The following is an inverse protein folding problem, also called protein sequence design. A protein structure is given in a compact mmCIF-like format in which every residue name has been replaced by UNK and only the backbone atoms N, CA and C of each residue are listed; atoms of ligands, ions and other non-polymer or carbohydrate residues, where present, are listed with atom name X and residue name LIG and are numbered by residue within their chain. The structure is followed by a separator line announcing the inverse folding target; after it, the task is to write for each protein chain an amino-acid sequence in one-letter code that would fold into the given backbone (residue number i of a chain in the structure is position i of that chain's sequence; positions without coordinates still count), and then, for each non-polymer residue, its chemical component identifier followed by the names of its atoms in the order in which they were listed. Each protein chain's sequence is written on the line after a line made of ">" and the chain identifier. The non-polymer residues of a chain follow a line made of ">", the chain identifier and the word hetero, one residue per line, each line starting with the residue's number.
data_IF_037615868635
#
_entry.id   IF_037615868635
#
_cell.length_a   1.000
_cell.length_b   1.000
_cell.length_c   1.000
_cell.angle_alpha   90.00
_cell.angle_beta   90.00
_cell.angle_gamma   90.00
#
_symmetry.space_group_name_H-M   'P 1'
#
loop_
_entity.id
_entity.type
_entity.pdbx_description
1 polymer ?
#
# COMPACT_ATOMS: atom_id res chain seq x y z
N UNK A 1 -21.62 22.91 21.01
CA UNK A 1 -21.62 21.87 21.91
C UNK A 1 -22.90 21.53 21.71
N UNK A 2 -24.22 22.69 22.41
CA UNK A 2 -25.32 22.37 22.21
C UNK A 2 -26.61 21.54 21.43
N UNK A 3 -25.89 21.85 20.40
CA UNK A 3 -26.39 21.06 18.88
C UNK A 3 -25.69 19.99 18.36
N UNK A 4 -24.30 18.94 19.26
CA UNK A 4 -23.48 17.94 18.63
C UNK A 4 -24.23 17.05 19.30
N UNK A 5 -24.63 15.33 19.04
CA UNK A 5 -25.83 14.80 19.14
C UNK A 5 -24.30 13.57 18.42
N UNK A 6 -23.54 12.95 19.01
CA UNK A 6 -22.87 11.86 17.93
C UNK A 6 -21.71 11.13 19.14
N UNK A 7 -21.64 9.66 18.66
CA UNK A 7 -21.18 9.08 19.96
C UNK A 7 -19.55 9.07 20.35
N UNK A 8 -19.30 9.96 18.85
CA UNK A 8 -17.42 10.12 19.15
C UNK A 8 -17.04 11.41 19.36
N UNK A 9 -17.95 12.40 19.64
CA UNK A 9 -18.04 13.73 20.19
C UNK A 9 -18.63 13.89 21.59
N UNK A 10 -17.81 14.42 22.84
CA UNK A 10 -18.47 15.07 23.86
C UNK A 10 -19.51 15.49 24.19
N UNK A 11 -20.83 14.29 24.78
CA UNK A 11 -21.98 15.21 25.13
C UNK A 11 -22.13 16.46 25.83
N UNK A 12 -22.56 17.66 25.93
CA UNK A 12 -23.16 18.67 26.89
C UNK A 12 -24.41 18.26 27.48
N UNK A 13 -24.46 17.76 28.61
CA UNK A 13 -25.48 17.39 29.50
C UNK A 13 -26.29 18.62 30.09
N UNK A 14 -25.64 19.36 30.76
CA UNK A 14 -26.53 20.81 31.15
C UNK A 14 -25.08 21.70 31.71
N UNK A 15 -25.86 23.35 31.44
CA UNK A 15 -24.75 24.38 31.43
C UNK A 15 -25.47 25.48 32.41
N UNK A 16 -24.65 26.02 33.31
CA UNK A 16 -25.26 26.61 34.15
C UNK A 16 -24.34 27.69 35.15
N UNK A 17 -24.37 28.76 35.26
CA UNK A 17 -23.46 29.81 35.77
C UNK A 17 -23.48 30.15 37.47
N UNK A 18 -22.46 30.25 37.60
CA UNK A 18 -21.82 30.30 38.73
C UNK A 18 -21.28 31.24 39.57
N UNK A 19 -21.62 32.07 40.36
CA UNK A 19 -20.59 33.00 40.90
C UNK A 19 -19.66 32.56 41.80
N UNK A 20 -18.62 33.21 42.29
CA UNK A 20 -17.44 32.89 43.43
C UNK A 20 -17.83 33.84 44.45
N UNK A 21 -17.12 33.46 45.59
CA UNK A 21 -17.13 34.76 46.83
C UNK A 21 -16.30 36.07 46.25
N UNK A 22 -15.71 36.06 45.14
CA UNK A 22 -15.37 37.22 44.59
C UNK A 22 -15.82 37.79 43.24
N UNK A 23 -17.14 37.67 43.52
CA UNK A 23 -18.13 37.87 42.45
C UNK A 23 -18.02 37.77 41.23
N UNK A 24 -17.14 36.60 40.55
CA UNK A 24 -16.43 36.11 39.91
C UNK A 24 -17.26 35.10 38.65
N UNK A 25 -17.96 35.60 37.52
CA UNK A 25 -19.25 34.75 36.88
C UNK A 25 -18.12 33.61 36.07
N UNK A 26 -18.84 32.26 36.83
CA UNK A 26 -18.26 31.36 35.76
C UNK A 26 -19.80 30.38 35.31
N UNK A 27 -18.79 30.21 33.84
CA UNK A 27 -20.36 28.82 33.04
C UNK A 27 -19.37 28.05 33.24
N UNK A 28 -20.16 26.69 33.92
CA UNK A 28 -20.04 25.28 34.46
C UNK A 28 -20.74 24.26 33.11
N UNK A 29 -20.08 23.81 32.52
CA UNK A 29 -20.01 22.73 31.45
C UNK A 29 -20.05 21.30 32.52
N UNK A 30 -21.66 21.18 31.89
CA UNK A 30 -21.28 19.49 32.53
C UNK A 30 -22.10 18.80 31.31
N UNK A 31 -20.69 17.35 31.81
CA UNK A 31 -20.81 16.69 30.35
C UNK A 31 -20.41 15.35 30.97
N UNK A 32 -20.69 14.41 29.84
CA UNK A 32 -20.66 13.21 29.73
C UNK A 32 -18.82 12.74 30.75
N UNK A 33 -19.01 11.94 31.30
CA UNK A 33 -17.60 11.35 31.75
C UNK A 33 -16.75 10.50 30.95
N UNK A 34 -16.34 10.07 30.83
CA UNK A 34 -15.00 9.43 30.46
C UNK A 34 -13.22 9.02 30.81
N UNK A 35 -13.35 7.64 31.39
CA UNK A 35 -12.35 7.79 32.34
C UNK A 35 -10.83 8.49 31.83
N UNK A 36 -10.21 7.88 30.77
CA UNK A 36 -8.98 8.56 30.28
C UNK A 36 -8.65 9.29 29.12
N UNK A 37 -7.71 9.90 29.14
CA UNK A 37 -7.46 10.67 27.41
C UNK A 37 -6.48 9.31 26.98
N UNK A 38 -6.71 9.67 25.38
CA UNK A 38 -5.51 8.89 24.43
C UNK A 38 -4.35 9.08 24.67
N UNK A 39 -3.91 10.63 25.44
CA UNK A 39 -2.21 11.26 26.13
C UNK A 39 -2.25 9.49 27.21
N UNK A 40 -3.04 9.37 28.09
CA UNK A 40 -3.05 8.42 29.08
C UNK A 40 -2.65 7.29 28.59
N UNK A 41 -3.51 6.75 27.86
CA UNK A 41 -3.38 5.38 27.41
C UNK A 41 -2.11 5.20 25.83
N UNK A 42 -1.98 6.12 25.77
CA UNK A 42 -0.40 6.12 24.95
C UNK A 42 0.54 5.85 25.48
N UNK A 43 0.64 6.67 26.69
CA UNK A 43 1.67 6.72 27.61
C UNK A 43 1.44 5.73 28.65
N UNK A 44 0.48 4.84 28.68
CA UNK A 44 0.60 3.72 29.59
C UNK A 44 2.20 2.79 28.82
N UNK A 45 1.66 2.82 27.05
CA UNK A 45 1.90 1.77 26.27
C UNK A 45 3.57 1.82 25.97
N UNK A 46 3.86 3.38 26.11
CA UNK A 46 5.49 3.62 25.55
C UNK A 46 6.22 3.27 27.55
N UNK A 47 5.38 3.81 28.38
CA UNK A 47 5.89 3.45 29.60
C UNK A 47 6.31 2.08 29.72
N UNK A 48 5.81 0.85 29.51
CA UNK A 48 5.67 -0.12 29.85
C UNK A 48 6.59 -1.01 28.62
N UNK A 49 7.16 -0.21 27.73
CA UNK A 49 8.18 -0.47 26.32
C UNK A 49 6.92 -0.95 25.39
N UNK A 50 6.08 -1.57 25.15
CA UNK A 50 5.20 -1.63 24.24
C UNK A 50 4.26 -0.46 23.53
N UNK A 51 4.17 -1.02 22.29
CA UNK A 51 3.65 -0.59 21.22
C UNK A 51 2.29 -1.38 20.91
N UNK A 52 1.44 0.14 20.78
CA UNK A 52 -0.11 -0.24 20.88
C UNK A 52 -0.60 -1.32 19.94
N UNK A 53 -1.20 -2.12 20.08
CA UNK A 53 -1.45 -3.18 19.50
C UNK A 53 -2.74 -2.48 18.09
N UNK A 54 -2.12 -2.69 16.84
CA UNK A 54 -2.60 -1.94 15.89
C UNK A 54 -4.05 -1.75 15.20
N UNK A 55 -4.65 -3.15 16.32
CA UNK A 55 -6.49 -2.63 16.42
C UNK A 55 -7.02 -1.68 17.49
N UNK A 56 -6.05 -1.90 18.12
CA UNK A 56 -6.48 -0.18 18.73
C UNK A 56 -6.43 0.88 18.30
N UNK A 57 -5.06 1.30 17.06
CA UNK A 57 -4.86 2.02 16.41
C UNK A 57 -5.99 2.48 15.26
N UNK A 58 -6.26 1.49 14.78
CA UNK A 58 -7.52 1.21 13.97
C UNK A 58 -8.53 1.91 14.28
N UNK A 59 -8.81 1.20 15.38
CA UNK A 59 -10.00 1.39 16.25
C UNK A 59 -10.05 2.98 16.48
N UNK A 60 -9.73 3.31 17.19
CA UNK A 60 -9.53 4.92 17.70
C UNK A 60 -9.44 5.77 16.86
N UNK A 61 -8.63 5.78 15.81
CA UNK A 61 -8.42 6.46 14.54
C UNK A 61 -9.36 6.37 13.53
N UNK A 62 -10.34 5.80 13.61
CA UNK A 62 -11.64 5.19 12.65
C UNK A 62 -12.81 6.41 13.66
N UNK A 63 -12.77 6.12 14.60
CA UNK A 63 -13.26 7.05 15.27
C UNK A 63 -13.20 8.17 15.73
N UNK A 64 -11.63 8.56 15.73
CA UNK A 64 -11.54 10.16 15.66
C UNK A 64 -12.22 10.49 14.32
N UNK A 65 -11.68 10.15 13.44
CA UNK A 65 -11.96 10.57 11.98
C UNK A 65 -13.45 10.31 11.46
N UNK A 66 -14.11 9.33 12.46
CA UNK A 66 -15.97 9.82 12.69
C UNK A 66 -16.54 11.13 13.15
N UNK A 67 -15.79 11.29 14.42
CA UNK A 67 -16.06 12.96 15.14
C UNK A 67 -15.72 13.80 14.37
N UNK A 68 -14.65 14.44 13.60
CA UNK A 68 -14.43 15.21 12.72
C UNK A 68 -15.22 15.38 11.31
N UNK A 69 -15.75 13.99 10.96
CA UNK A 69 -16.33 14.26 10.06
C UNK A 69 -17.93 14.42 10.78
N UNK A 70 -17.92 14.55 11.71
CA UNK A 70 -19.52 14.61 12.17
C UNK A 70 -19.18 16.86 12.41
N UNK A 71 -18.50 17.00 12.88
CA UNK A 71 -17.98 18.01 13.68
C UNK A 71 -17.97 19.21 12.01
N UNK A 72 -17.26 18.44 10.74
CA UNK A 72 -17.11 19.31 9.83
C UNK A 72 -18.36 19.20 9.24
N UNK A 73 -19.38 18.58 9.47
CA UNK A 73 -20.67 18.71 8.85
C UNK A 73 -21.41 20.17 8.94
N UNK A 74 -21.13 20.77 10.12
CA UNK A 74 -21.59 21.77 10.41
C UNK A 74 -20.41 22.71 9.05
N UNK A 75 -21.00 23.83 8.92
CA UNK A 75 -20.33 24.75 7.51
C UNK A 75 -19.17 25.17 7.93
N UNK A 76 -17.95 25.04 7.99
CA UNK A 76 -16.96 25.73 8.19
C UNK A 76 -16.17 25.11 10.33
N UNK A 77 -17.17 24.43 10.63
CA UNK A 77 -17.30 23.89 12.03
C UNK A 77 -15.59 23.60 11.97
N UNK A 78 -14.92 23.96 12.40
CA UNK A 78 -13.42 23.69 12.92
C UNK A 78 -13.28 23.17 14.48
N UNK A 79 -12.57 21.80 14.71
CA UNK A 79 -12.04 22.02 16.06
C UNK A 79 -10.52 22.80 16.71
N UNK A 80 -9.48 22.92 16.17
CA UNK A 80 -8.51 23.92 15.41
C UNK A 80 -7.75 23.16 16.87
N UNK A 81 -7.79 22.67 18.35
CA UNK A 81 -6.82 22.32 18.93
C UNK A 81 -6.83 20.40 19.34
N UNK A 82 -7.28 19.50 18.11
CA UNK A 82 -6.79 18.16 18.22
C UNK A 82 -5.52 17.68 18.41
N UNK A 83 -5.70 16.87 19.82
CA UNK A 83 -4.47 16.53 20.34
C UNK A 83 -5.15 15.06 21.04
N UNK A 84 -4.13 14.26 21.73
CA UNK A 84 -4.50 12.91 22.68
C UNK A 84 -5.04 13.36 24.04
N UNK A 85 -4.66 14.32 24.38
CA UNK A 85 -5.14 15.25 25.69
C UNK A 85 -6.59 15.20 25.72
N UNK A 86 -6.82 15.95 23.87
CA UNK A 86 -8.67 16.55 23.93
C UNK A 86 -9.58 15.10 23.42
N UNK A 87 -8.73 13.71 23.52
CA UNK A 87 -9.37 12.52 22.56
C UNK A 87 -9.39 11.81 23.72
N UNK A 88 -10.52 11.56 24.35
CA UNK A 88 -11.22 11.11 25.68
C UNK A 88 -11.54 9.56 25.17
N UNK A 89 -10.69 8.55 25.87
CA UNK A 89 -11.02 7.26 25.68
C UNK A 89 -11.86 6.61 26.88
N UNK A 90 -13.05 5.35 27.13
CA UNK A 90 -12.89 4.15 27.35
C UNK A 90 -11.99 3.29 27.27
N UNK A 91 -11.43 2.85 28.16
CA UNK A 91 -10.55 1.56 27.69
C UNK A 91 -11.69 0.12 27.82
N UNK A 92 -12.17 -0.02 28.70
CA UNK A 92 -12.93 -1.22 28.65
C UNK A 92 -13.48 -1.07 27.34
N UNK A 93 -14.49 -0.36 27.28
CA UNK A 93 -15.53 -0.36 25.52
C UNK A 93 -14.80 -0.32 24.43
N UNK A 94 -13.40 0.54 24.75
CA UNK A 94 -12.87 1.33 23.50
C UNK A 94 -13.32 2.45 22.77
N UNK A 95 -14.35 2.97 23.32
CA UNK A 95 -15.14 4.40 23.19
C UNK A 95 -14.69 5.30 22.85
N UNK A 96 -14.31 5.97 21.76
CA UNK A 96 -13.50 7.46 21.62
C UNK A 96 -14.67 8.38 21.97
N UNK A 97 -14.05 9.88 22.43
CA UNK A 97 -14.80 10.94 22.47
C UNK A 97 -13.92 12.22 22.08
N UNK A 98 -13.94 12.62 21.17
CA UNK A 98 -13.87 14.38 20.88
C UNK A 98 -14.29 15.54 22.06
N UNK A 99 -13.37 15.73 23.09
CA UNK A 99 -13.47 16.90 24.36
C UNK A 99 -12.91 18.79 23.68
N UNK A 100 -13.22 19.09 24.62
CA UNK A 100 -12.51 20.34 24.74
C UNK A 100 -12.74 21.60 23.12
N UNK A 101 -13.31 22.03 23.42
CA UNK A 101 -14.40 22.99 22.12
C UNK A 101 -14.06 24.24 22.35
N UNK A 102 -12.79 24.68 23.90
CA UNK A 102 -12.75 26.13 24.02
C UNK A 102 -12.23 26.82 22.95
N UNK A 103 -11.19 25.71 21.92
CA UNK A 103 -10.88 26.61 20.94
C UNK A 103 -11.74 26.77 19.92
N UNK A 104 -12.22 25.80 19.56
CA UNK A 104 -13.47 25.62 18.36
C UNK A 104 -13.91 26.56 17.38
N UNK A 105 -14.05 26.90 16.53
CA UNK A 105 -15.07 27.97 15.71
C UNK A 105 -15.70 27.59 14.07
N UNK A 106 -16.45 27.98 13.68
CA UNK A 106 -16.93 28.22 12.37
C UNK A 106 -16.37 29.05 11.41
N UNK A 107 -15.30 28.65 10.39
CA UNK A 107 -14.45 29.30 9.52
C UNK A 107 -15.72 30.00 8.06
N UNK A 108 -15.76 31.42 8.13
CA UNK A 108 -16.39 31.36 7.14
C UNK A 108 -15.28 31.98 6.29
N UNK A 109 -15.74 31.31 5.04
CA UNK A 109 -14.90 32.09 3.46
C UNK A 109 -14.76 33.24 3.28
N UNK A 110 -13.42 34.06 3.45
CA UNK A 110 -12.89 35.36 3.07
C UNK A 110 -12.61 36.37 4.28
N UNK A 111 -13.15 35.41 5.38
CA UNK A 111 -12.77 35.92 6.92
C UNK A 111 -11.73 35.41 7.06
N UNK A 112 -10.84 36.33 7.53
CA UNK A 112 -9.45 35.93 8.83
C UNK A 112 -9.63 35.90 9.85
N UNK A 113 -8.43 34.73 9.95
CA UNK A 113 -8.41 33.84 11.48
C UNK A 113 -7.12 33.98 12.18
N UNK A 114 -6.99 34.09 13.30
CA UNK A 114 -5.91 33.62 14.29
C UNK A 114 -4.78 32.24 13.75
N UNK A 115 -4.00 32.42 13.00
CA UNK A 115 -2.88 31.61 13.24
C UNK A 115 -2.01 30.61 13.96
N UNK A 116 -1.65 31.46 15.10
CA UNK A 116 -1.24 31.30 16.29
C UNK A 116 -2.38 30.25 16.92
N UNK A 117 -2.62 29.21 16.90
CA UNK A 117 -3.84 28.24 17.38
C UNK A 117 -2.96 27.05 17.36
N UNK A 118 -4.24 25.82 17.81
CA UNK A 118 -3.25 24.45 17.86
C UNK A 118 -2.07 24.22 18.64
N UNK A 119 -2.13 23.34 19.92
CA UNK A 119 -1.16 22.75 20.37
C UNK A 119 0.30 22.45 19.13
N UNK A 120 1.61 22.95 19.65
CA UNK A 120 2.59 23.04 18.15
C UNK A 120 2.99 21.47 18.06
N UNK A 121 3.04 20.07 18.68
CA UNK A 121 3.18 19.41 17.65
C UNK A 121 2.38 18.73 16.66
N UNK A 122 1.02 19.16 16.92
CA UNK A 122 -0.22 18.89 16.09
C UNK A 122 -0.47 20.17 15.00
N UNK A 123 0.32 21.31 14.80
CA UNK A 123 0.08 22.33 14.02
C UNK A 123 0.13 21.99 12.68
N UNK A 124 -0.81 22.61 11.70
CA UNK A 124 -0.47 22.20 10.67
C UNK A 124 0.28 23.44 10.05
N UNK A 125 1.61 22.82 9.18
CA UNK A 125 2.60 23.85 8.38
C UNK A 125 1.75 25.52 7.90
N UNK A 126 0.42 25.36 6.97
CA UNK A 126 -0.04 26.38 6.71
C UNK A 126 -0.01 27.65 7.99
N UNK A 127 -0.78 27.10 9.28
CA UNK A 127 -0.71 28.12 10.46
C UNK A 127 0.79 28.52 10.45
N UNK A 128 1.36 27.46 11.07
CA UNK A 128 2.79 28.24 11.04
C UNK A 128 3.48 29.03 9.82
N UNK A 129 3.03 29.16 8.80
CA UNK A 129 3.37 29.83 7.81
C UNK A 129 2.08 31.41 8.17
N UNK A 130 1.46 31.28 9.25
CA UNK A 130 0.48 32.44 9.53
C UNK A 130 -0.63 32.69 8.33
N UNK A 131 -0.90 31.72 7.76
CA UNK A 131 -2.02 31.38 6.82
C UNK A 131 -3.10 31.76 7.65
N UNK A 132 -4.35 32.86 7.74
CA UNK A 132 -5.49 33.24 8.23
C UNK A 132 -6.69 32.36 7.50
N UNK A 133 -6.42 32.68 5.90
CA UNK A 133 -7.75 31.41 5.39
C UNK A 133 -7.51 29.74 5.89
N UNK A 134 -7.24 29.36 6.38
CA UNK A 134 -7.09 27.75 6.84
C UNK A 134 -8.49 27.31 6.87
N UNK A 135 -8.30 26.01 6.30
CA UNK A 135 -9.58 24.93 6.22
C UNK A 135 -10.15 24.54 7.59
N UNK A 136 -10.84 23.64 7.72
CA UNK A 136 -10.83 22.48 8.64
C UNK A 136 -10.04 21.46 8.43
N UNK A 137 -9.44 21.19 7.46
CA UNK A 137 -8.36 20.35 6.74
C UNK A 137 -7.01 20.48 7.86
N UNK A 138 -6.88 21.62 9.07
CA UNK A 138 -6.35 21.67 9.69
C UNK A 138 -6.29 20.65 11.07
N UNK A 139 -8.04 20.45 11.29
CA UNK A 139 -7.77 19.22 12.05
C UNK A 139 -7.68 17.70 11.70
N UNK A 140 -7.61 17.31 10.21
CA UNK A 140 -6.77 16.05 9.65
C UNK A 140 -5.26 16.01 9.70
N UNK A 141 -4.92 17.58 9.31
CA UNK A 141 -3.64 16.56 10.18
C UNK A 141 -3.10 17.30 11.14
N UNK A 142 -3.51 17.39 12.36
CA UNK A 142 -3.31 17.07 13.77
C UNK A 142 -4.08 15.81 13.86
N UNK A 143 -4.67 15.31 13.37
CA UNK A 143 -5.05 13.60 13.13
C UNK A 143 -3.94 12.52 12.89
N UNK A 144 -3.74 13.44 11.52
CA UNK A 144 -2.69 12.34 11.19
C UNK A 144 -1.19 12.41 12.08
N UNK A 145 -0.77 13.76 12.92
CA UNK A 145 -0.07 13.79 13.92
C UNK A 145 -0.16 12.87 15.37
N UNK A 146 -1.41 12.70 15.33
CA UNK A 146 -2.47 11.40 16.55
C UNK A 146 -2.22 10.23 15.39
N UNK A 147 -2.38 10.32 14.75
CA UNK A 147 -1.97 8.64 14.08
C UNK A 147 -0.41 8.48 14.11
N UNK A 148 0.02 8.99 13.77
CA UNK A 148 1.56 8.99 14.13
C UNK A 148 2.20 8.71 15.80
N UNK A 149 1.55 9.13 15.92
CA UNK A 149 2.37 9.31 17.81
C UNK A 149 1.88 8.11 18.11
N UNK A 150 0.23 7.60 18.28
CA UNK A 150 0.33 6.05 18.21
C UNK A 150 0.77 5.18 17.90
N UNK A 151 1.47 5.00 16.93
CA UNK A 151 2.43 4.11 15.51
C UNK A 151 3.69 4.20 16.28
N UNK A 152 4.02 5.19 16.80
CA UNK A 152 5.21 5.70 17.40
C UNK A 152 5.88 5.35 18.73
N UNK A 153 4.78 5.64 19.42
CA UNK A 153 4.89 5.86 20.53
C UNK A 153 5.54 7.26 21.60
N UNK A 154 5.89 7.97 20.64
CA UNK A 154 6.12 9.50 20.91
C UNK A 154 5.49 10.51 19.60
N UNK A 155 5.62 11.85 20.19
CA UNK A 155 5.15 12.45 19.45
C UNK A 155 5.80 12.13 17.88
N UNK A 156 5.66 12.55 16.86
CA UNK A 156 6.34 12.57 15.29
C UNK A 156 7.34 13.77 15.24
N UNK A 157 6.48 15.16 15.46
CA UNK A 157 7.25 16.44 15.39
C UNK A 157 6.88 16.79 16.46
N UNK A 158 8.05 16.96 17.32
CA UNK A 158 8.08 17.52 18.65
C UNK A 158 9.18 18.76 18.87
N UNK A 159 8.65 19.55 18.00
CA UNK A 159 9.04 20.99 17.54
C UNK A 159 9.13 21.77 19.09
N UNK A 160 10.31 22.41 19.56
CA UNK A 160 10.42 23.87 20.66
C UNK A 160 9.85 25.05 20.66
N UNK A 161 9.50 25.53 18.90
CA UNK A 161 8.79 26.53 18.66
C UNK A 161 8.31 26.40 17.02
N UNK A 162 7.84 27.44 16.19
CA UNK A 162 7.16 27.35 15.35
C UNK A 162 8.14 27.40 14.13
N UNK A 163 9.04 27.57 14.14
CA UNK A 163 10.48 27.12 13.42
C UNK A 163 11.21 26.04 13.56
N UNK A 164 10.87 25.29 14.82
CA UNK A 164 11.96 24.02 14.92
C UNK A 164 10.62 23.05 14.44
N UNK A 165 9.82 23.46 14.54
CA UNK A 165 8.26 22.67 14.64
C UNK A 165 8.49 22.29 12.32
N UNK A 166 8.58 23.39 11.81
CA UNK A 166 8.83 23.51 10.13
C UNK A 166 10.36 22.33 10.36
N UNK A 167 11.45 22.49 11.16
CA UNK A 167 12.39 21.65 10.74
C UNK A 167 12.16 20.27 10.33
N UNK A 168 11.28 19.75 11.66
CA UNK A 168 10.90 18.31 11.96
C UNK A 168 9.73 18.12 10.89
N UNK A 169 9.02 19.13 10.27
CA UNK A 169 8.33 18.53 9.14
C UNK A 169 8.68 18.03 7.89
N UNK A 170 10.26 19.04 7.73
CA UNK A 170 10.86 19.38 6.89
C UNK A 170 11.42 17.95 6.49
N UNK A 171 12.18 17.53 8.24
CA UNK A 171 13.36 16.10 8.04
C UNK A 171 12.23 15.10 8.10
N UNK A 172 10.83 15.04 8.06
CA UNK A 172 9.97 13.82 8.18
C UNK A 172 9.75 13.69 6.21
N UNK A 173 9.68 14.89 5.50
CA UNK A 173 9.24 14.94 4.44
C UNK A 173 10.35 14.52 3.36
N UNK A 174 12.04 14.77 3.94
CA UNK A 174 12.97 14.53 3.35
C UNK A 174 13.29 12.73 3.42
N UNK A 175 12.93 12.19 4.93
CA UNK A 175 12.94 11.05 4.88
C UNK A 175 12.34 10.36 4.14
N UNK A 176 11.04 10.92 3.64
CA UNK A 176 9.92 10.08 2.61
C UNK A 176 10.50 10.05 1.24
N UNK A 177 11.04 11.07 1.08
CA UNK A 177 11.37 11.43 -0.41
C UNK A 177 12.68 10.29 -0.99
N UNK A 178 13.58 10.32 1.03
CA UNK A 178 14.61 9.10 0.73
C UNK A 178 14.43 7.85 0.15
N UNK A 179 13.19 7.30 1.44
CA UNK A 179 12.83 6.15 0.96
C UNK A 179 12.15 5.59 -0.30
N UNK A 180 11.27 6.81 -0.77
CA UNK A 180 10.17 6.90 -2.17
C UNK A 180 11.88 6.28 -3.48
N UNK A 181 12.68 6.91 -3.01
CA UNK A 181 13.98 7.10 -4.00
C UNK A 181 14.50 5.45 -3.74
N UNK A 182 14.81 5.23 -2.76
CA UNK A 182 15.51 3.71 -2.44
C UNK A 182 14.32 2.68 -2.88
N UNK A 183 12.93 2.65 -2.81
CA UNK A 183 11.81 1.67 -3.42
C UNK A 183 12.26 1.71 -5.08
N UNK A 184 11.92 3.09 -5.56
CA UNK A 184 12.64 3.08 -6.95
C UNK A 184 13.60 2.26 -7.44
N UNK A 185 15.00 2.45 -6.71
CA UNK A 185 16.24 1.93 -6.95
C UNK A 185 15.65 0.37 -7.24
N UNK A 186 15.21 -0.42 -6.10
CA UNK A 186 14.86 -1.62 -5.54
C UNK A 186 14.32 -1.98 -6.45
N UNK A 187 12.90 -1.27 -7.10
CA UNK A 187 12.36 -1.66 -8.29
C UNK A 187 13.40 -1.65 -9.28
N UNK A 188 13.74 -0.97 -9.64
CA UNK A 188 14.34 -0.74 -11.08
C UNK A 188 15.63 -1.93 -10.94
N UNK A 189 16.35 -1.95 -10.06
CA UNK A 189 17.26 -2.96 -9.45
C UNK A 189 16.68 -4.26 -9.97
N UNK A 190 15.53 -4.76 -9.65
CA UNK A 190 14.37 -5.96 -9.81
C UNK A 190 14.23 -6.61 -10.88
N UNK A 191 13.29 -5.17 -11.81
CA UNK A 191 13.14 -4.84 -12.73
C UNK A 191 14.21 -5.28 -13.66
N UNK A 192 15.63 -4.96 -13.87
CA UNK A 192 16.70 -5.50 -14.57
C UNK A 192 17.44 -6.87 -14.19
N UNK A 193 17.11 -7.03 -13.17
CA UNK A 193 17.24 -8.99 -13.00
C UNK A 193 16.09 -9.47 -13.76
N UNK A 194 15.09 -9.32 -13.64
CA UNK A 194 13.80 -10.26 -14.14
C UNK A 194 14.37 -9.94 -15.88
N UNK A 195 14.82 -9.53 -16.89
CA UNK A 195 14.90 -8.63 -17.89
C UNK A 195 15.99 -10.19 -18.46
N UNK A 196 17.21 -9.57 -17.17
CA UNK A 196 18.29 -10.81 -17.74
C UNK A 196 17.78 -12.23 -17.01
N UNK A 197 17.09 -12.67 -16.95
CA UNK A 197 16.58 -13.91 -15.91
C UNK A 197 15.60 -14.25 -17.57
N UNK A 198 14.75 -13.40 -18.36
CA UNK A 198 14.17 -13.74 -18.76
C UNK A 198 14.91 -13.56 -20.42
N UNK A 199 15.88 -13.21 -20.59
CA UNK A 199 16.92 -13.41 -21.76
C UNK A 199 17.58 -14.40 -21.73
N UNK A 200 17.83 -14.98 -21.00
CA UNK A 200 18.68 -16.41 -19.95
C UNK A 200 17.86 -17.01 -20.80
N UNK A 201 16.40 -17.46 -20.31
CA UNK A 201 15.67 -18.55 -20.18
C UNK A 201 15.64 -18.77 -22.15
N UNK A 202 15.22 -17.54 -22.30
CA UNK A 202 14.83 -17.46 -23.51
C UNK A 202 15.96 -17.76 -24.79
N UNK A 203 17.29 -17.51 -24.59
CA UNK A 203 18.86 -18.27 -24.81
C UNK A 203 18.85 -19.45 -24.64
N UNK A 204 18.21 -19.98 -23.21
CA UNK A 204 17.91 -21.55 -22.95
C UNK A 204 17.19 -22.02 -24.01
N UNK A 205 16.27 -21.72 -24.07
CA UNK A 205 14.90 -22.59 -25.20
C UNK A 205 15.53 -22.49 -26.38
N UNK A 206 16.46 -21.17 -27.33
CA UNK A 206 16.64 -21.43 -28.33
C UNK A 206 17.86 -22.03 -28.50
N UNK A 207 18.57 -22.42 -27.60
CA UNK A 207 19.51 -23.66 -28.18
C UNK A 207 19.21 -25.09 -27.80
N UNK A 208 17.98 -25.65 -26.76
CA UNK A 208 17.44 -26.37 -26.96
C UNK A 208 16.44 -26.88 -28.26
N UNK A 209 15.89 -25.45 -28.55
CA UNK A 209 15.37 -26.18 -30.27
C UNK A 209 16.15 -26.54 -31.22
N UNK A 210 17.28 -25.50 -31.48
CA UNK A 210 18.20 -25.93 -32.11
C UNK A 210 18.72 -27.10 -31.59
N UNK A 211 19.16 -27.71 -31.26
CA UNK A 211 19.56 -28.97 -30.75
C UNK A 211 18.53 -30.08 -31.41
N UNK A 212 17.51 -29.77 -30.44
CA UNK A 212 16.66 -30.76 -31.14
C UNK A 212 16.15 -30.87 -32.58
N UNK A 213 15.92 -29.63 -33.43
CA UNK A 213 16.35 -29.27 -34.83
C UNK A 213 16.94 -30.21 -35.53
N UNK A 214 18.27 -30.03 -35.06
CA UNK A 214 19.66 -30.43 -36.02
C UNK A 214 19.37 -32.23 -35.44
N UNK A 215 19.15 -32.86 -34.30
CA UNK A 215 19.34 -33.91 -34.09
C UNK A 215 18.09 -34.56 -34.87
N UNK A 216 16.52 -34.32 -35.06
CA UNK A 216 15.90 -34.46 -36.21
C UNK A 216 16.52 -34.26 -37.29
N UNK A 217 16.63 -33.52 -37.38
CA UNK A 217 17.62 -33.53 -39.25
C UNK A 217 18.34 -34.58 -39.41
N UNK A 218 19.41 -34.92 -38.60
CA UNK A 218 20.26 -35.85 -38.75
C UNK A 218 19.84 -37.01 -38.81
N UNK A 219 18.49 -37.43 -38.18
CA UNK A 219 17.60 -38.47 -37.99
C UNK A 219 17.27 -38.55 -39.27
N UNK A 220 16.64 -37.49 -39.86
CA UNK A 220 15.72 -37.72 -41.08
C UNK A 220 16.89 -38.05 -42.42
N UNK A 221 18.17 -37.71 -42.43
CA UNK A 221 19.44 -38.11 -43.08
C UNK A 221 19.24 -39.30 -43.18
N UNK A 222 19.52 -39.76 -41.74
CA UNK A 222 19.79 -40.85 -41.76
C UNK A 222 18.92 -42.12 -42.20
N UNK A 223 17.78 -42.14 -41.63
CA UNK A 223 16.44 -42.38 -42.53
C UNK A 223 16.01 -42.65 -43.96
N UNK A 224 16.61 -41.73 -44.41
CA UNK A 224 16.77 -41.66 -46.15
C UNK A 224 17.47 -41.79 -46.46
N UNK A 225 19.04 -42.52 -46.03
CA UNK A 225 20.08 -43.36 -46.59
C UNK A 225 19.68 -44.45 -46.09
N UNK A 226 19.34 -45.13 -45.47
CA UNK A 226 18.66 -46.50 -45.06
C UNK A 226 17.81 -46.58 -45.78
N UNK A 227 16.56 -45.87 -46.58
CA UNK A 227 15.57 -46.12 -47.50
C UNK A 227 16.02 -46.42 -48.96
N UNK A 228 16.83 -45.42 -49.59
CA UNK A 228 17.66 -45.51 -50.54
C UNK A 228 18.45 -46.65 -51.02
N UNK A 229 19.31 -47.29 -49.36
CA UNK A 229 20.17 -48.24 -49.47
C UNK A 229 19.17 -49.45 -49.59
N UNK A 230 17.91 -49.71 -48.99
CA UNK A 230 16.85 -50.88 -48.86
C UNK A 230 16.08 -50.83 -50.70
N UNK A 231 15.85 -49.65 -51.24
CA UNK A 231 15.52 -49.33 -52.59
C UNK A 231 16.38 -49.75 -53.85
N UNK A 232 17.98 -49.44 -53.42
CA UNK A 232 18.80 -50.16 -54.50
C UNK A 232 19.28 -51.58 -54.24
N UNK A 233 18.65 -51.99 -53.23
CA UNK A 233 18.68 -53.41 -53.13
C UNK A 233 17.44 -54.43 -53.95
N UNK A 234 16.23 -53.75 -53.63
CA UNK A 234 15.24 -54.35 -53.95
C UNK A 234 15.08 -54.04 -55.33
N UNK A 235 15.42 -52.92 -55.96
CA UNK A 235 16.27 -52.50 -57.26
C UNK A 235 16.59 -54.05 -58.21
N UNK A 236 18.17 -53.89 -57.82
CA UNK A 236 19.13 -54.93 -57.87
C UNK A 236 18.17 -56.85 -58.06
N UNK A 237 17.14 -56.60 -57.15
CA UNK A 237 16.73 -58.30 -56.95
C UNK A 237 15.66 -58.32 -57.60
N UNK A 238 14.99 -56.84 -58.31
CA UNK A 238 14.16 -57.03 -59.13
C UNK A 238 15.02 -57.31 -60.59
N UNK A 239 15.67 -56.90 -60.68
CA UNK A 239 16.57 -56.79 -62.13
C UNK A 239 17.29 -58.49 -61.99
N UNK A 240 17.68 -58.94 -60.84
CA UNK A 240 18.19 -60.64 -61.05
C UNK A 240 17.05 -61.64 -61.48
N UNK A 241 15.32 -61.35 -60.61
CA UNK A 241 14.47 -62.11 -60.81
C UNK A 241 13.86 -61.54 -62.42
N UNK A 242 14.07 -60.33 -63.25
CA UNK A 242 13.94 -60.22 -64.72
C UNK A 242 14.96 -61.38 -65.33
N UNK A 243 16.32 -61.04 -65.27
CA UNK A 243 17.31 -62.02 -65.72
C UNK A 243 16.90 -63.73 -65.20
N UNK A 244 16.53 -63.85 -64.38
CA UNK A 244 16.24 -65.53 -64.17
C UNK A 244 14.96 -66.00 -64.43
N UNK A 245 13.60 -64.90 -64.95
CA UNK A 245 12.46 -64.88 -66.06
C UNK A 245 12.67 -65.21 -67.13
N UNK A 246 13.79 -64.62 -67.81
CA UNK A 246 14.16 -64.37 -69.07
C UNK A 246 15.01 -65.49 -69.57
N UNK A 247 15.85 -65.92 -68.63
CA UNK A 247 16.69 -67.57 -68.56
C UNK A 247 15.78 -68.48 -69.02
N UNK A 248 14.49 -68.48 -67.85
CA UNK A 248 13.75 -69.10 -67.70
C UNK A 248 12.71 -69.77 -68.78
N UNK A 249 12.63 -68.61 -69.35
CA UNK A 249 11.65 -68.16 -70.74
C UNK A 249 12.78 -68.88 -71.91
N UNK A 250 13.83 -68.63 -72.10
CA UNK A 250 14.66 -69.40 -73.47
C UNK A 250 15.06 -70.20 -72.70
N UNK A 251 15.15 -71.32 -71.88
CA UNK A 251 15.10 -72.42 -72.24
C UNK A 251 14.26 -73.13 -72.35
N UNK A 252 12.88 -72.67 -71.81
CA UNK A 252 11.49 -73.03 -72.43
C UNK A 252 11.36 -72.92 -74.01
N UNK A 253 11.80 -72.10 -74.68
CA UNK A 253 12.28 -71.75 -75.88
C UNK A 253 13.04 -72.51 -76.48
N UNK A 254 13.93 -73.37 -75.99
CA UNK A 254 14.99 -74.35 -76.46
C UNK A 254 14.33 -75.88 -75.82
N UNK A 255 13.98 -75.73 -75.43
CA UNK A 255 13.67 -77.14 -74.89
C UNK A 255 12.07 -77.46 -75.85
N UNK A 256 11.62 -76.28 -76.35
CA UNK A 256 10.22 -76.38 -77.23
C UNK A 256 11.18 -76.93 -79.08
N UNK A 257 12.58 -76.01 -79.24
CA UNK A 257 12.49 -76.58 -80.23
C UNK A 257 13.36 -77.69 -80.50
N UNK A 258 13.58 -78.64 -79.58
CA UNK A 258 14.28 -79.58 -79.72
C UNK A 258 13.96 -81.25 -79.93
N UNK A 259 12.14 -80.69 -80.13
CA UNK A 259 11.24 -82.41 -79.65
C UNK A 259 10.52 -82.09 -81.28
N UNK A 260 11.17 -82.26 -82.44
CA UNK A 260 10.50 -82.23 -83.25
C UNK A 260 11.94 -82.10 -84.57
#
# INVERSE_FOLDING_TARGET
>A
MHLMDHPNVISLKHRFFSTTSADELFLNLVMEYVPESMYRVSKFYSNTNQSMPLIYVKLYMHQIFRGLAYIHTVPGGCHKDLKPQNILVDPLTHQVKICDFGSAKVLVKGEANISHICSLFYRAPELMFGATEYTTSIDIWSAGCVLAELLLGQPLLPGENALDQLVEIIKVTQMKQEHDKRQASLIAEHNEQLKRTQLQAENELREKTMFMRNDHEAQIKALRCELEDECRKLEEELHLQKIQRRQAKGFVAVAVESDE
#
